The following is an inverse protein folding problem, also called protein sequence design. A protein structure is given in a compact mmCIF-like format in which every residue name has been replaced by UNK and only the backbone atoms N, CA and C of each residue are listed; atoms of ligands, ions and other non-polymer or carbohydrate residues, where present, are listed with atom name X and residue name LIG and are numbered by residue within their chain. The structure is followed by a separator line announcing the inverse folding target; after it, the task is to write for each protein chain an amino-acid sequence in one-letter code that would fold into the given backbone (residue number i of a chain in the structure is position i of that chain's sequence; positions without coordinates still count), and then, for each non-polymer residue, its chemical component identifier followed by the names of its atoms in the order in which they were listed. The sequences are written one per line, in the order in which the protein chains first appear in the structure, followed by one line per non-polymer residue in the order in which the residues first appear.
data_IF_494959278533
#
_entry.id   IF_494959278533
#
_cell.length_a   1.000
_cell.length_b   1.000
_cell.length_c   1.000
_cell.angle_alpha   90.00
_cell.angle_beta   90.00
_cell.angle_gamma   90.00
#
_symmetry.space_group_name_H-M   'P 1'
#
loop_
_entity.id
_entity.type
_entity.pdbx_description
1 polymer ?
#
# COMPACT_ATOMS: atom_id res chain seq x y z
N UNK A 1 42.98 -20.85 -5.76
CA UNK A 1 42.50 -19.40 -6.43
C UNK A 1 41.39 -18.79 -5.28
N UNK A 2 41.01 -17.69 -4.94
CA UNK A 2 40.54 -16.64 -4.19
C UNK A 2 39.08 -16.66 -4.51
N UNK A 3 38.35 -17.00 -3.26
CA UNK A 3 37.00 -16.10 -2.89
C UNK A 3 36.15 -15.49 -3.98
N UNK A 4 34.99 -16.05 -3.61
CA UNK A 4 33.83 -14.82 -2.96
C UNK A 4 32.77 -15.67 -2.59
N UNK A 5 32.72 -15.41 -1.24
CA UNK A 5 32.01 -16.06 -0.51
C UNK A 5 30.79 -14.44 -0.14
N UNK A 6 29.73 -14.63 -0.72
CA UNK A 6 28.82 -13.71 -0.94
C UNK A 6 27.52 -13.91 0.19
N UNK A 7 28.25 -14.03 1.91
CA UNK A 7 27.40 -12.91 2.10
C UNK A 7 26.29 -12.65 2.13
N UNK A 8 25.20 -13.16 2.29
CA UNK A 8 23.54 -13.52 2.38
C UNK A 8 23.33 -12.63 4.16
N UNK A 9 23.55 -11.05 3.83
CA UNK A 9 22.89 -10.64 5.13
C UNK A 9 22.01 -11.81 5.41
N UNK A 10 21.60 -11.46 6.66
CA UNK A 10 20.23 -11.75 7.99
C UNK A 10 19.51 -10.85 7.12
N UNK A 11 18.50 -10.81 6.43
CA UNK A 11 17.47 -9.79 5.99
C UNK A 11 16.63 -9.49 7.16
N UNK A 12 16.14 -8.77 8.17
CA UNK A 12 15.28 -8.51 9.21
C UNK A 12 13.89 -8.24 8.29
N UNK A 13 13.28 -9.49 8.70
CA UNK A 13 11.53 -9.39 8.10
C UNK A 13 11.28 -7.77 7.67
N UNK A 14 11.18 -7.47 6.42
CA UNK A 14 10.24 -6.30 6.10
C UNK A 14 8.92 -6.87 6.47
N UNK A 15 8.19 -6.58 6.98
CA UNK A 15 7.20 -6.90 7.64
C UNK A 15 5.63 -5.80 6.73
N UNK A 16 5.69 -6.38 5.53
CA UNK A 16 4.96 -5.45 4.94
C UNK A 16 3.21 -5.32 5.53
N UNK A 17 3.23 -3.90 5.78
CA UNK A 17 2.03 -3.90 6.42
C UNK A 17 0.98 -4.01 5.66
N UNK A 18 0.87 -3.72 4.11
CA UNK A 18 -0.44 -4.27 3.37
C UNK A 18 -0.75 -5.30 2.98
N UNK A 19 0.22 -6.68 3.57
CA UNK A 19 -0.54 -7.45 3.12
C UNK A 19 -0.47 -8.81 3.96
N UNK A 20 -0.20 -7.85 5.31
CA UNK A 20 0.42 -8.77 6.53
C UNK A 20 -1.01 -9.33 7.13
N UNK A 21 -1.88 -10.32 7.30
CA UNK A 21 -2.88 -11.33 8.02
C UNK A 21 -2.47 -11.32 9.17
N UNK A 22 -1.60 -10.71 10.32
CA UNK A 22 -1.57 -10.74 11.44
C UNK A 22 -2.49 -9.30 12.15
N UNK A 23 -2.45 -8.54 10.82
CA UNK A 23 -3.65 -7.52 11.03
C UNK A 23 -4.68 -7.66 11.46
N UNK A 24 -5.03 -8.57 11.27
CA UNK A 24 -6.81 -9.53 11.59
C UNK A 24 -6.44 -9.71 12.77
N UNK A 25 -5.87 -10.19 13.97
CA UNK A 25 -6.00 -10.48 15.35
C UNK A 25 -5.90 -9.28 16.42
N UNK A 26 -5.70 -8.03 16.63
CA UNK A 26 -5.29 -7.11 17.38
C UNK A 26 -5.57 -5.36 17.62
N UNK A 27 -6.47 -4.97 16.10
CA UNK A 27 -6.70 -4.06 15.99
C UNK A 27 -7.81 -3.31 15.87
N UNK A 28 -7.72 -2.28 16.41
CA UNK A 28 -9.03 -1.59 16.97
C UNK A 28 -9.93 -0.34 15.99
N UNK A 29 -10.81 -0.01 16.29
CA UNK A 29 -11.74 0.95 15.31
C UNK A 29 -10.77 2.39 15.10
N UNK A 30 -10.51 2.67 16.35
CA UNK A 30 -9.59 4.25 16.46
C UNK A 30 -8.24 3.79 15.33
N UNK A 31 -7.81 3.06 15.74
CA UNK A 31 -6.31 2.61 14.37
C UNK A 31 -7.04 2.57 13.17
N UNK A 32 -7.76 2.11 12.57
CA UNK A 32 -7.90 2.85 11.24
C UNK A 32 -8.76 3.65 11.00
N UNK A 33 -9.14 4.73 11.96
CA UNK A 33 -9.96 5.59 11.98
C UNK A 33 -8.37 6.93 11.75
N UNK A 34 -7.54 6.40 12.02
CA UNK A 34 -6.30 7.80 12.11
C UNK A 34 -5.50 6.99 10.92
N UNK A 35 -5.15 5.86 10.83
CA UNK A 35 -4.76 5.52 9.46
C UNK A 35 -5.26 6.35 8.11
N UNK A 36 -6.63 5.98 8.16
CA UNK A 36 -7.45 6.30 7.05
C UNK A 36 -7.30 8.06 7.07
N UNK A 37 -7.04 8.63 8.13
CA UNK A 37 -7.61 10.15 7.79
C UNK A 37 -6.16 10.54 7.77
N UNK A 38 -4.88 9.86 8.23
CA UNK A 38 -3.35 10.40 7.66
C UNK A 38 -3.14 9.79 6.23
N UNK A 39 -3.62 8.59 5.43
CA UNK A 39 -3.56 8.31 4.32
C UNK A 39 -4.59 9.52 3.46
N UNK A 40 -5.42 9.61 3.48
CA UNK A 40 -6.59 10.36 2.83
C UNK A 40 -5.83 12.01 2.84
N UNK A 41 -5.51 12.74 3.63
CA UNK A 41 -5.27 13.99 3.61
C UNK A 41 -3.39 14.25 3.00
N UNK A 42 -3.03 12.90 1.96
CA UNK A 42 -1.74 12.59 1.18
C UNK A 42 -2.35 12.02 -0.06
N UNK A 43 -3.36 11.32 -0.09
CA UNK A 43 -4.36 11.07 -1.66
C UNK A 43 -4.13 12.74 -2.64
N UNK A 44 -4.37 12.31 -3.75
CA UNK A 44 -4.71 13.18 -4.51
C UNK A 44 -6.36 12.99 -4.42
N UNK A 45 -6.70 14.11 -4.43
CA UNK A 45 -8.55 14.43 -4.49
C UNK A 45 -9.19 13.39 -5.65
N UNK A 46 -8.90 13.05 -6.84
CA UNK A 46 -9.56 12.22 -7.71
C UNK A 46 -9.24 10.55 -6.84
N UNK A 47 -8.90 10.22 -6.06
CA UNK A 47 -8.78 9.15 -5.19
C UNK A 47 -9.93 8.76 -4.88
N UNK A 48 -10.51 7.57 -5.06
CA UNK A 48 -11.63 7.24 -4.57
C UNK A 48 -11.63 5.81 -3.30
N UNK A 49 -11.99 6.13 -1.79
CA UNK A 49 -11.88 5.19 -1.25
C UNK A 49 -12.98 4.51 -0.45
N UNK A 50 -13.19 3.06 -0.08
CA UNK A 50 -14.23 2.95 0.09
C UNK A 50 -14.51 2.63 1.58
N UNK A 51 -15.64 2.74 2.11
CA UNK A 51 -16.02 2.69 3.24
C UNK A 51 -17.01 1.82 3.68
N UNK A 52 -15.46 0.89 4.31
CA UNK A 52 -15.72 -0.46 4.30
C UNK A 52 -16.64 -0.33 6.08
N UNK A 53 -17.82 -0.99 6.23
CA UNK A 53 -18.75 -1.14 7.27
C UNK A 53 -18.04 -2.10 8.12
N UNK A 54 -17.10 -2.67 8.03
CA UNK A 54 -16.15 -3.68 8.94
C UNK A 54 -15.19 -4.10 8.57
N UNK A 55 -14.09 -4.96 8.63
CA UNK A 55 -13.39 -5.79 8.61
C UNK A 55 -12.04 -4.20 8.38
N UNK A 56 -10.81 -5.15 7.90
CA UNK A 56 -9.16 -4.53 8.17
C UNK A 56 -9.32 -3.92 6.38
N UNK A 57 -9.95 -4.57 5.30
CA UNK A 57 -9.70 -3.78 3.92
C UNK A 57 -10.28 -2.66 3.42
N UNK A 58 -9.41 -1.89 2.76
CA UNK A 58 -9.29 -0.86 2.15
C UNK A 58 -8.74 -0.77 1.08
N UNK A 59 -10.10 -0.38 -0.21
CA UNK A 59 -9.98 -0.35 -1.46
C UNK A 59 -9.57 1.43 -2.01
N UNK A 60 -8.64 1.54 -2.32
CA UNK A 60 -8.55 2.67 -3.18
C UNK A 60 -8.99 2.86 -5.01
N UNK A 61 -9.14 3.62 -5.55
CA UNK A 61 -9.86 3.42 -6.68
C UNK A 61 -9.08 4.66 -7.58
N UNK A 62 -7.60 4.81 -8.51
CA UNK A 62 -7.00 5.48 -8.58
C UNK A 62 -7.30 6.30 -10.07
N UNK A 63 -8.47 7.00 -10.38
CA UNK A 63 -8.26 7.25 -11.93
C UNK A 63 -7.18 7.96 -12.55
N UNK A 64 -6.71 7.23 -13.44
CA UNK A 64 -5.43 7.38 -14.60
C UNK A 64 -4.24 7.26 -13.70
N UNK A 65 -4.17 6.22 -12.92
CA UNK A 65 -3.12 5.39 -12.52
C UNK A 65 -2.13 4.83 -13.86
N UNK A 66 -1.11 5.28 -14.01
CA UNK A 66 -0.12 4.56 -14.68
C UNK A 66 0.36 3.47 -14.15
N UNK A 67 -0.23 2.04 -14.20
CA UNK A 67 -0.07 0.89 -13.97
C UNK A 67 1.71 0.62 -13.54
N UNK A 68 2.50 0.54 -14.48
CA UNK A 68 3.29 0.10 -15.21
C UNK A 68 5.00 0.81 -14.40
N UNK A 69 4.37 2.25 -14.36
CA UNK A 69 5.00 3.33 -13.79
C UNK A 69 5.08 3.23 -12.03
N UNK A 70 3.66 3.16 -11.81
CA UNK A 70 3.35 2.76 -10.29
C UNK A 70 4.13 1.32 -9.64
N UNK A 71 4.00 0.28 -10.62
CA UNK A 71 4.66 -1.22 -10.36
C UNK A 71 6.40 -0.62 -10.02
N UNK A 72 6.71 -0.03 -10.99
CA UNK A 72 8.07 -0.05 -10.65
C UNK A 72 8.75 0.88 -9.26
N UNK A 73 7.43 1.96 -8.96
CA UNK A 73 8.08 2.42 -7.87
C UNK A 73 7.44 2.03 -6.56
N UNK A 74 6.70 0.68 -6.85
CA UNK A 74 6.42 -0.04 -5.38
C UNK A 74 7.69 -1.38 -5.08
N UNK A 75 8.45 -1.25 -6.98
CA UNK A 75 8.96 -2.25 -6.63
C UNK A 75 10.73 -1.56 -5.83
N UNK A 76 11.09 -0.78 -6.45
CA UNK A 76 12.07 0.16 -5.91
C UNK A 76 11.65 0.12 -4.43
N UNK A 77 10.81 0.53 -4.07
CA UNK A 77 10.65 1.23 -2.57
C UNK A 77 10.44 -0.02 -1.76
N UNK A 78 10.72 -1.23 -2.20
CA UNK A 78 9.82 -2.68 -1.65
C UNK A 78 8.69 -2.59 -1.11
N UNK A 79 7.79 -2.25 -1.88
CA UNK A 79 6.37 -1.70 -1.13
C UNK A 79 5.33 -3.16 -1.84
N UNK A 80 4.71 -4.35 -0.82
CA UNK A 80 4.27 -4.98 -1.57
C UNK A 80 2.42 -4.77 -1.28
N UNK A 81 1.59 -4.83 -2.59
CA UNK A 81 0.26 -3.68 -2.35
C UNK A 81 -0.57 -4.99 -3.30
N UNK A 82 -1.76 -5.19 -3.09
CA UNK A 82 -2.60 -6.04 -4.08
C UNK A 82 -3.16 -5.22 -5.33
N UNK A 83 -3.11 -5.27 -6.41
CA UNK A 83 -3.56 -4.69 -7.68
C UNK A 83 -5.24 -5.26 -7.84
N UNK A 84 -6.19 -4.66 -8.26
CA UNK A 84 -7.38 -5.05 -8.43
C UNK A 84 -7.38 -5.74 -9.21
N UNK A 85 -6.75 -6.14 -10.50
CA UNK A 85 -6.21 -7.39 -11.67
C UNK A 85 -5.80 -8.55 -11.16
N UNK A 86 -5.58 -8.75 -9.47
CA UNK A 86 -5.48 -10.01 -9.15
C UNK A 86 -6.52 -10.27 -8.60
N UNK A 87 -8.36 -10.21 -8.56
CA UNK A 87 -9.37 -10.09 -7.96
C UNK A 87 -10.42 -9.79 -8.83
N UNK A 88 -10.31 -9.35 -10.33
CA UNK A 88 -11.42 -9.14 -11.21
C UNK A 88 -10.52 -9.70 -12.63
N UNK A 89 -11.15 -10.35 -13.60
CA UNK A 89 -10.17 -9.69 -14.98
C UNK A 89 -10.99 -8.26 -15.75
N UNK A 90 -12.34 -7.59 -15.18
CA UNK A 90 -12.48 -6.68 -15.31
C UNK A 90 -11.78 -5.39 -15.68
N UNK A 91 -11.48 -4.55 -16.69
CA UNK A 91 -10.69 -3.58 -16.31
C UNK A 91 -10.93 -2.67 -15.89
N UNK A 92 -11.65 -2.56 -15.71
CA UNK A 92 -12.50 -1.05 -14.69
C UNK A 92 -11.86 -1.38 -12.91
N UNK A 93 -11.29 -2.77 -12.81
CA UNK A 93 -10.68 -2.79 -11.52
C UNK A 93 -9.01 -2.80 -11.68
N UNK A 94 -8.45 -2.48 -12.88
CA UNK A 94 -6.82 -1.76 -13.06
C UNK A 94 -6.31 -1.34 -12.29
N UNK A 95 -7.15 0.17 -11.61
CA UNK A 95 -7.05 1.17 -11.39
C UNK A 95 -7.08 1.17 -9.89
N UNK A 96 -7.63 -0.82 -9.26
CA UNK A 96 -7.88 -0.23 -7.95
C UNK A 96 -6.67 -1.08 -7.30
N UNK A 97 -6.36 -0.66 -5.95
CA UNK A 97 -5.71 -0.89 -4.82
C UNK A 97 -6.44 -1.55 -3.77
N UNK A 98 -5.64 -2.73 -3.39
CA UNK A 98 -6.38 -3.06 -2.24
C UNK A 98 -4.85 -3.22 -0.83
N UNK A 99 -5.09 -2.36 0.30
CA UNK A 99 -4.73 -2.54 1.03
C UNK A 99 -5.37 -3.06 2.82
N UNK A 100 -4.72 -3.38 3.77
CA UNK A 100 -4.91 -3.67 4.91
C UNK A 100 -4.28 -2.62 5.94
N UNK A 101 -5.38 -1.69 6.55
CA UNK A 101 -5.21 -0.36 7.64
C UNK A 101 -5.57 -1.62 8.85
N UNK A 102 -5.48 -0.10 9.67
CA UNK A 102 -5.73 -0.75 11.35
C UNK A 102 -4.80 -0.77 12.29
N UNK A 103 -3.30 -0.47 11.78
CA UNK A 103 -2.06 -0.51 12.78
C UNK A 103 -2.09 0.64 13.40
N UNK A 104 -1.54 0.68 14.60
CA UNK A 104 -1.13 1.70 15.24
C UNK A 104 -0.57 2.59 14.53
N UNK A 105 -0.74 3.79 14.33
CA UNK A 105 0.14 5.25 13.31
C UNK A 105 1.63 5.02 13.94
N UNK A 106 2.02 4.22 14.41
CA UNK A 106 3.99 4.30 14.68
C UNK A 106 4.32 4.83 13.45
N UNK A 107 5.90 5.65 13.48
CA UNK A 107 6.49 6.34 12.83
C UNK A 107 6.58 5.27 11.32
N UNK A 108 7.08 4.15 11.37
CA UNK A 108 7.19 3.26 10.63
C UNK A 108 5.55 3.24 9.54
N UNK A 109 4.29 2.94 10.07
CA UNK A 109 3.26 3.13 9.34
C UNK A 109 2.79 4.07 8.55
N UNK A 110 3.40 5.61 9.18
CA UNK A 110 3.39 6.95 8.72
C UNK A 110 4.12 6.97 7.37
N UNK A 111 5.09 6.16 7.60
CA UNK A 111 6.30 6.08 6.57
C UNK A 111 6.26 4.89 5.23
N UNK A 112 5.48 3.78 6.00
CA UNK A 112 5.47 3.22 4.81
C UNK A 112 3.82 3.82 3.67
N UNK A 113 2.52 4.48 4.26
CA UNK A 113 1.65 5.35 4.16
C UNK A 113 1.84 6.43 3.57
N UNK A 114 2.72 7.30 3.67
CA UNK A 114 3.79 8.00 2.48
C UNK A 114 4.22 8.02 1.53
N UNK A 115 4.92 6.81 1.66
CA UNK A 115 5.33 5.87 0.42
C UNK A 115 4.49 5.57 -0.73
N UNK A 116 3.20 5.07 0.39
CA UNK A 116 2.26 4.67 -1.03
C UNK A 116 1.36 5.95 -1.47
N UNK A 117 1.53 7.12 -1.06
CA UNK A 117 0.70 7.71 -1.06
C UNK A 117 1.73 9.23 -2.27
N UNK A 118 3.14 9.11 -1.98
CA UNK A 118 3.87 9.72 -3.07
C UNK A 118 3.98 8.50 -4.63
N UNK A 119 4.28 7.55 -4.41
CA UNK A 119 4.09 6.26 -5.65
C UNK A 119 2.47 6.73 -6.09
N UNK A 120 1.42 6.55 -5.52
CA UNK A 120 0.10 7.13 -6.25
C UNK A 120 0.23 8.40 -6.84
N UNK A 121 0.96 9.15 -6.46
CA UNK A 121 1.05 10.85 -6.75
C UNK A 121 1.81 11.04 -7.83
N UNK A 122 2.78 10.48 -8.01
CA UNK A 122 3.94 10.21 -9.27
C UNK A 122 3.45 9.26 -9.82
N UNK A 123 2.28 8.62 -10.24
CA UNK A 123 1.63 7.80 -10.81
C UNK A 123 1.00 8.15 -11.64
N UNK A 124 -0.05 9.28 -11.20
CA UNK A 124 -0.95 10.54 -11.74
C UNK A 124 -1.01 11.07 -12.40
N UNK A 125 -1.35 10.98 -13.78
CA UNK A 125 -1.06 12.00 -14.84
C UNK A 125 -1.91 13.40 -14.20
N UNK A 126 -0.66 14.72 -13.91
CA UNK A 126 -0.67 15.77 -13.83
C UNK A 126 -2.00 15.91 -14.82
N UNK A 127 -3.12 16.30 -14.73
CA UNK A 127 -4.15 16.86 -15.49
C UNK A 127 -3.82 18.31 -15.42
#
# INVERSE_FOLDING_TARGET
MKNHRHGGADIPNLHCLFNDLRAIERHGKKQKLAELAFLSARLPSKVNISHPQGGMVLWLQVPGLNLSQFAALLEENRIDIRLGRLFSTLSLYNDCLRINIGFELTQEVQDELSLLASAIAQSCERT
#
